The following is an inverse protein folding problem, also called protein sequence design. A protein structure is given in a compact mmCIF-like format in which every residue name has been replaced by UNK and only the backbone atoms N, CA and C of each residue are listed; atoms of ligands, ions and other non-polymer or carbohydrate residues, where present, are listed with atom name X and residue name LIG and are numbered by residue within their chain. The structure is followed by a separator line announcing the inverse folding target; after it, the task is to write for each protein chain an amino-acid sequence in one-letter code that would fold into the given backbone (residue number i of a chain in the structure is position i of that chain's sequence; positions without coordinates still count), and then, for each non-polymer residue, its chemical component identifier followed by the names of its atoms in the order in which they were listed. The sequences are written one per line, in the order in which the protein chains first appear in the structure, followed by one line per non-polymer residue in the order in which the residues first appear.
data_IF_103065414589
#
_entry.id   IF_103065414589
#
_cell.length_a   1.000
_cell.length_b   1.000
_cell.length_c   1.000
_cell.angle_alpha   90.00
_cell.angle_beta   90.00
_cell.angle_gamma   90.00
#
_symmetry.space_group_name_H-M   'P 1'
#
loop_
_entity.id
_entity.type
_entity.pdbx_description
1 polymer ?
#
# COMPACT_ATOMS: atom_id res chain seq x y z
N UNK A 1 8.37 2.93 3.46
CA UNK A 1 8.67 3.98 4.20
C UNK A 1 10.45 4.84 3.78
N UNK A 2 11.34 3.27 4.38
CA UNK A 2 12.62 3.48 3.83
C UNK A 2 13.11 4.02 2.57
N UNK A 3 12.59 3.43 1.56
CA UNK A 3 12.49 3.83 -0.05
C UNK A 3 12.13 5.25 -0.67
N UNK A 4 11.31 6.06 0.04
CA UNK A 4 11.16 7.05 -0.52
C UNK A 4 11.56 8.27 0.63
N UNK A 5 12.20 7.84 1.76
CA UNK A 5 12.42 8.47 2.52
C UNK A 5 14.09 8.46 2.42
N UNK A 6 14.58 7.85 2.83
CA UNK A 6 15.53 7.52 3.18
C UNK A 6 16.17 7.34 4.71
N UNK A 7 15.30 6.89 5.22
CA UNK A 7 14.92 7.04 6.75
C UNK A 7 14.22 5.80 7.37
N UNK A 8 14.94 4.88 7.94
CA UNK A 8 14.79 4.00 8.52
C UNK A 8 13.66 3.99 9.40
N UNK A 9 12.28 3.84 9.42
CA UNK A 9 11.71 4.31 10.91
C UNK A 9 12.00 3.68 12.29
N UNK A 10 12.51 2.44 12.61
CA UNK A 10 13.22 2.01 13.35
C UNK A 10 13.69 2.67 13.97
N UNK A 11 15.19 3.91 13.52
CA UNK A 11 15.82 4.87 14.17
C UNK A 11 15.14 6.38 14.16
N UNK A 12 13.92 6.34 14.40
CA UNK A 12 12.67 7.16 14.70
C UNK A 12 11.79 6.89 15.61
N UNK A 13 11.19 8.04 16.57
CA UNK A 13 10.20 8.10 17.29
C UNK A 13 9.19 7.22 16.77
N UNK A 14 8.79 6.28 15.89
CA UNK A 14 8.17 5.64 14.89
C UNK A 14 8.28 4.37 15.31
N UNK A 15 9.42 4.30 15.28
CA UNK A 15 9.77 2.47 15.98
C UNK A 15 9.40 1.35 14.59
N UNK A 16 9.05 0.19 15.57
CA UNK A 16 7.72 -0.58 15.12
C UNK A 16 6.28 -0.48 15.24
N UNK A 17 5.82 0.83 15.75
CA UNK A 17 4.63 1.40 15.69
C UNK A 17 4.01 1.48 14.26
N UNK A 18 4.31 1.65 13.36
CA UNK A 18 3.95 2.20 12.02
C UNK A 18 2.98 1.42 11.37
N UNK A 19 2.78 -0.07 10.95
CA UNK A 19 2.10 -0.95 11.00
C UNK A 19 0.92 -0.78 11.72
N UNK A 20 0.80 -0.61 12.98
CA UNK A 20 -0.12 -0.39 13.95
C UNK A 20 -1.48 0.74 14.11
N UNK A 21 -0.50 1.97 13.92
CA UNK A 21 -0.83 2.96 13.57
C UNK A 21 -1.56 3.48 12.39
N UNK A 22 -1.37 3.23 11.39
CA UNK A 22 -1.27 2.90 9.97
C UNK A 22 -2.79 2.07 10.12
N UNK A 23 -2.74 1.09 10.36
CA UNK A 23 -4.03 0.47 10.42
C UNK A 23 -5.38 0.61 11.08
N UNK A 24 -5.01 1.36 12.41
CA UNK A 24 -5.78 1.87 13.27
C UNK A 24 -6.77 3.02 12.64
N UNK A 25 -5.52 4.23 12.11
CA UNK A 25 -6.33 5.23 10.82
C UNK A 25 -7.11 4.64 9.69
N UNK A 26 -6.11 3.66 8.65
CA UNK A 26 -7.34 3.24 7.66
C UNK A 26 -8.57 2.69 8.15
N UNK A 27 -8.73 1.66 9.15
CA UNK A 27 -9.65 1.47 9.90
C UNK A 27 -10.90 2.54 9.93
N UNK A 28 -10.66 3.65 10.59
CA UNK A 28 -11.37 4.72 11.11
C UNK A 28 -12.02 5.11 9.73
N UNK A 29 -10.78 5.50 8.28
CA UNK A 29 -11.10 6.15 7.15
C UNK A 29 -12.45 4.59 6.63
N UNK A 30 -12.37 3.39 6.75
CA UNK A 30 -12.87 2.58 5.67
C UNK A 30 -13.75 1.21 6.51
N UNK A 31 -14.28 1.92 7.90
CA UNK A 31 -15.10 1.05 8.67
C UNK A 31 -16.57 0.70 7.93
N UNK A 32 -17.05 1.42 7.14
CA UNK A 32 -18.40 1.83 6.70
C UNK A 32 -18.47 0.67 5.52
N UNK A 33 -17.11 0.25 4.69
CA UNK A 33 -16.61 -0.62 3.93
C UNK A 33 -15.99 -2.42 4.75
N UNK A 34 -15.25 -1.99 5.66
CA UNK A 34 -15.02 -3.34 5.57
C UNK A 34 -15.85 -4.46 6.81
N UNK A 35 -15.73 -5.64 6.57
CA UNK A 35 -16.62 -6.45 7.70
C UNK A 35 -15.11 -7.42 8.59
N UNK A 36 -15.82 -7.58 9.77
CA UNK A 36 -14.91 -7.64 10.93
C UNK A 36 -15.34 -9.07 11.45
N UNK A 37 -16.24 -9.10 11.33
CA UNK A 37 -16.59 -10.98 11.18
C UNK A 37 -17.50 -11.05 12.48
N UNK A 38 -18.02 -9.77 13.06
CA UNK A 38 -19.20 -10.02 14.65
C UNK A 38 -20.35 -10.09 13.39
N UNK A 39 -21.48 -10.69 14.85
CA UNK A 39 -22.08 -10.61 14.29
C UNK A 39 -23.45 -9.40 14.06
N UNK A 40 -24.39 -9.40 12.84
CA UNK A 40 -24.72 -8.41 12.28
C UNK A 40 -25.57 -7.05 13.40
N UNK A 41 -26.00 -7.70 14.08
CA UNK A 41 -26.75 -6.47 15.59
C UNK A 41 -25.60 -5.90 16.03
N UNK A 42 -24.50 -6.45 16.10
CA UNK A 42 -23.41 -5.85 16.39
C UNK A 42 -22.25 -5.01 15.57
N UNK A 43 -22.36 -5.54 14.60
CA UNK A 43 -21.24 -4.95 13.63
C UNK A 43 -22.04 -3.71 12.74
N UNK A 44 -23.56 -4.03 12.50
CA UNK A 44 -24.21 -2.81 11.54
C UNK A 44 -24.16 -1.79 12.28
N UNK A 45 -24.38 -1.70 14.01
CA UNK A 45 -24.90 -0.04 14.48
C UNK A 45 -23.28 0.56 14.67
N UNK A 46 -22.58 -0.56 14.51
CA UNK A 46 -21.06 0.24 14.88
C UNK A 46 -20.21 0.56 14.14
N UNK A 47 -20.21 -0.01 13.11
CA UNK A 47 -19.61 0.13 11.71
C UNK A 47 -20.16 0.43 10.33
N UNK A 48 -21.49 -0.15 10.06
CA UNK A 48 -22.12 0.21 8.91
C UNK A 48 -22.91 1.53 8.92
N UNK A 49 -23.81 2.21 10.32
CA UNK A 49 -24.38 2.94 10.09
C UNK A 49 -24.04 4.83 10.48
N UNK A 50 -23.08 4.80 11.31
CA UNK A 50 -22.58 6.34 11.46
C UNK A 50 -20.86 5.89 11.29
N UNK A 51 -20.70 6.96 10.96
CA UNK A 51 -18.80 7.27 11.17
C UNK A 51 -18.57 7.23 12.19
N UNK A 52 -17.30 6.40 12.52
CA UNK A 52 -16.75 6.98 13.35
C UNK A 52 -16.11 7.49 13.62
N UNK A 53 -16.27 8.24 15.08
CA UNK A 53 -15.97 9.85 15.70
C UNK A 53 -14.34 9.89 15.19
N UNK A 54 -13.51 10.96 14.75
CA UNK A 54 -11.93 11.02 14.24
C UNK A 54 -11.25 11.29 15.18
N UNK A 55 -11.55 12.00 16.85
CA UNK A 55 -10.86 12.12 17.99
C UNK A 55 -10.16 10.96 18.07
N UNK A 56 -10.86 9.86 18.45
CA UNK A 56 -9.52 8.80 18.59
C UNK A 56 -8.56 8.58 18.27
N UNK A 57 -8.31 8.62 16.46
CA UNK A 57 -7.94 8.27 15.81
C UNK A 57 -6.52 9.60 15.83
N UNK A 58 -6.56 10.46 16.62
CA UNK A 58 -5.94 12.24 16.18
C UNK A 58 -4.49 11.75 16.81
N UNK A 59 -4.13 11.01 18.08
CA UNK A 59 -3.25 11.07 18.29
C UNK A 59 -2.21 10.10 17.50
N UNK A 60 -2.89 9.00 16.88
CA UNK A 60 -2.18 8.05 16.02
C UNK A 60 -1.80 8.85 14.95
N UNK A 61 -2.82 9.70 14.24
CA UNK A 61 -2.20 9.66 12.86
C UNK A 61 -1.52 11.63 13.06
N UNK A 62 -1.10 12.01 13.94
CA UNK A 62 -0.23 12.81 14.46
C UNK A 62 0.97 11.95 14.32
N UNK A 63 1.02 11.46 15.50
CA UNK A 63 2.18 10.95 15.43
C UNK A 63 3.40 10.33 14.10
N UNK A 64 2.36 9.42 12.91
CA UNK A 64 2.89 9.83 11.42
C UNK A 64 3.29 11.11 10.88
N UNK A 65 1.74 12.13 10.96
CA UNK A 65 2.38 13.55 10.26
C UNK A 65 4.09 14.19 10.59
N UNK A 66 4.09 14.02 12.18
CA UNK A 66 5.23 14.36 12.61
C UNK A 66 6.52 13.43 11.65
N UNK A 67 6.31 12.01 11.87
CA UNK A 67 7.15 11.43 10.81
C UNK A 67 7.72 11.32 9.92
N UNK A 68 6.84 12.05 9.01
CA UNK A 68 6.31 12.26 7.72
C UNK A 68 7.25 14.03 7.45
N UNK A 69 6.75 14.48 8.43
CA UNK A 69 7.05 15.78 7.96
C UNK A 69 8.57 16.36 8.56
N UNK A 70 9.30 15.76 9.28
CA UNK A 70 10.65 15.65 9.75
C UNK A 70 11.60 14.46 8.66
N UNK A 71 10.96 13.67 7.99
CA UNK A 71 11.44 12.78 7.03
C UNK A 71 11.53 12.92 5.62
N UNK A 72 10.89 13.75 5.33
CA UNK A 72 10.73 13.98 3.92
C UNK A 72 10.93 15.19 3.54
N UNK A 73 11.48 16.36 4.04
CA UNK A 73 11.96 17.67 4.41
C UNK A 73 12.30 18.02 2.64
N UNK A 74 12.85 17.31 1.67
CA UNK A 74 13.62 17.57 0.56
C UNK A 74 12.50 17.03 -0.15
N UNK A 75 11.43 16.64 0.33
CA UNK A 75 10.39 16.10 -0.93
C UNK A 75 8.95 17.16 -0.69
N UNK A 76 9.10 17.84 0.48
CA UNK A 76 8.42 19.11 0.83
C UNK A 76 8.56 20.32 0.71
N UNK A 77 10.24 20.42 0.30
CA UNK A 77 10.83 21.37 -0.20
C UNK A 77 10.47 21.43 -1.83
N UNK A 78 10.07 20.29 -2.27
CA UNK A 78 9.56 20.42 -3.76
C UNK A 78 8.31 20.75 -4.08
N UNK A 79 7.66 20.44 -3.05
CA UNK A 79 5.94 20.65 -2.96
C UNK A 79 5.93 22.31 -2.93
N UNK A 80 6.69 22.56 -1.76
CA UNK A 80 6.83 24.19 -2.00
C UNK A 80 6.96 24.89 -2.98
N UNK A 81 7.97 24.39 -3.96
CA UNK A 81 8.34 25.00 -5.38
C UNK A 81 7.59 24.99 -6.25
N UNK A 82 6.78 23.83 -6.22
CA UNK A 82 4.84 23.69 -7.06
C UNK A 82 3.84 24.35 -6.42
N UNK A 83 4.27 25.37 -5.45
CA UNK A 83 3.40 26.37 -4.74
C UNK A 83 2.01 25.36 -4.06
N UNK A 84 2.65 24.11 -3.41
CA UNK A 84 1.58 23.86 -2.50
C UNK A 84 2.18 23.77 -1.33
N UNK A 85 1.63 24.10 -0.12
CA UNK A 85 1.75 24.79 1.39
C UNK A 85 2.02 23.04 2.16
N UNK A 86 3.22 23.69 2.51
CA UNK A 86 4.00 22.66 3.37
C UNK A 86 3.19 21.10 4.17
N UNK A 87 2.39 21.86 4.86
CA UNK A 87 1.11 20.73 5.51
C UNK A 87 0.42 20.16 4.68
N UNK A 88 -0.16 20.88 3.69
CA UNK A 88 -0.79 20.57 3.00
C UNK A 88 0.30 19.10 1.96
N UNK A 89 1.41 19.45 1.56
CA UNK A 89 2.20 18.40 1.01
C UNK A 89 2.20 17.31 2.11
N UNK A 90 2.51 17.59 3.16
CA UNK A 90 2.97 16.77 4.30
C UNK A 90 1.97 15.71 4.74
N UNK A 91 0.58 15.87 4.38
CA UNK A 91 -1.05 15.82 4.55
C UNK A 91 -1.36 14.50 3.64
N UNK A 92 -0.87 15.04 2.18
CA UNK A 92 -0.75 14.19 1.27
C UNK A 92 0.17 12.91 0.65
N UNK A 93 1.50 13.35 1.23
CA UNK A 93 2.77 12.17 1.44
C UNK A 93 1.78 11.01 2.42
N UNK A 94 1.48 11.36 3.62
CA UNK A 94 1.02 10.49 4.57
C UNK A 94 0.31 9.93 3.72
N UNK A 95 -0.60 10.24 3.11
CA UNK A 95 -2.06 9.63 2.34
C UNK A 95 -1.72 8.85 1.12
N UNK A 96 -0.47 9.12 0.28
CA UNK A 96 0.16 8.27 -0.94
C UNK A 96 0.87 7.26 -0.14
N UNK A 97 1.48 7.76 1.22
CA UNK A 97 2.66 6.43 1.50
C UNK A 97 1.47 5.27 2.17
N UNK A 98 0.69 5.68 3.25
CA UNK A 98 0.01 4.58 4.08
C UNK A 98 -1.21 4.34 4.00
N UNK A 99 -2.15 5.04 3.02
CA UNK A 99 -3.02 4.56 2.48
C UNK A 99 -2.74 4.03 1.24
N UNK A 100 -2.19 4.51 -0.21
CA UNK A 100 -2.52 4.01 -1.16
C UNK A 100 -1.36 3.18 -1.48
N UNK A 101 -0.15 3.01 -0.55
CA UNK A 101 0.95 2.47 -1.23
C UNK A 101 0.91 1.16 0.22
N UNK A 102 1.05 1.51 0.98
CA UNK A 102 1.17 0.18 2.43
C UNK A 102 -0.37 -0.40 2.82
N UNK A 103 -1.70 0.36 2.42
CA UNK A 103 -2.86 -0.70 2.52
C UNK A 103 -2.50 -1.86 1.03
N UNK A 104 -2.50 -1.02 -0.02
CA UNK A 104 -2.65 -1.38 -1.63
C UNK A 104 -1.19 -2.92 -1.50
N UNK A 105 -0.27 -2.75 -0.96
CA UNK A 105 0.48 -3.62 -0.75
C UNK A 105 -0.01 -4.70 0.03
N UNK A 106 -0.05 -3.93 1.11
CA UNK A 106 -1.01 -5.68 2.22
C UNK A 106 -1.81 -6.22 1.87
N UNK A 107 -2.57 -5.53 0.71
CA UNK A 107 -3.80 -6.62 -0.15
C UNK A 107 -3.28 -7.27 -0.95
N UNK A 108 -1.97 -6.72 -2.00
CA UNK A 108 -1.56 -7.67 -3.40
C UNK A 108 -0.84 -8.59 -2.70
N UNK A 109 0.48 -8.14 -1.41
CA UNK A 109 1.39 -9.52 -1.59
C UNK A 109 0.93 -10.82 -1.03
N UNK A 110 -0.07 -10.91 0.17
CA UNK A 110 -0.98 -11.95 0.65
C UNK A 110 -1.82 -12.58 -0.88
N UNK A 111 -2.33 -11.57 -1.68
CA UNK A 111 -2.70 -12.34 -2.97
C UNK A 111 -1.22 -12.80 -4.01
N UNK A 112 -0.52 -12.27 -3.69
CA UNK A 112 0.47 -12.57 -5.04
C UNK A 112 1.33 -14.27 -4.32
N UNK A 113 1.29 -14.36 -3.02
CA UNK A 113 2.00 -15.40 -2.44
C UNK A 113 0.72 -16.59 -2.29
N UNK A 114 -0.64 -16.20 -2.05
CA UNK A 114 -1.55 -17.42 -2.29
C UNK A 114 -1.82 -17.86 -3.74
N UNK A 115 -1.54 -17.30 -4.83
CA UNK A 115 -1.68 -17.36 -6.36
C UNK A 115 -0.52 -17.84 -6.42
N UNK A 116 0.66 -17.62 -5.82
CA UNK A 116 2.03 -18.69 -6.23
C UNK A 116 2.30 -19.83 -5.61
N UNK A 117 1.46 -19.76 -4.34
CA UNK A 117 1.48 -20.69 -3.73
C UNK A 117 0.46 -21.81 -4.06
N UNK A 118 -0.37 -21.82 -4.40
CA UNK A 118 -1.60 -22.85 -5.02
C UNK A 118 -1.37 -23.49 -6.46
N UNK A 119 -0.21 -22.50 -7.53
CA UNK A 119 0.29 -23.09 -8.91
C UNK A 119 1.07 -23.72 -8.75
N UNK A 120 1.17 -24.74 -7.68
CA UNK A 120 2.66 -25.61 -7.15
C UNK A 120 3.82 -25.69 -7.79
N UNK A 121 4.51 -27.21 -7.05
CA UNK A 121 5.70 -27.09 -7.48
C UNK A 121 6.26 -26.78 -8.16
N UNK A 122 5.50 -27.31 -9.82
CA UNK A 122 6.17 -27.38 -11.20
C UNK A 122 6.24 -25.50 -11.97
N UNK A 123 5.64 -25.03 -11.45
CA UNK A 123 5.29 -23.07 -11.43
C UNK A 123 6.83 -22.77 -10.65
N UNK A 124 6.84 -23.24 -9.58
CA UNK A 124 7.47 -22.39 -8.38
C UNK A 124 8.98 -23.34 -9.05
N UNK A 125 9.26 -24.32 -9.70
CA UNK A 125 10.60 -24.50 -10.18
C UNK A 125 11.23 -23.58 -11.56
N UNK A 126 10.05 -23.37 -12.42
CA UNK A 126 10.14 -22.92 -13.69
C UNK A 126 10.78 -21.10 -13.11
N UNK A 127 9.50 -20.69 -12.41
CA UNK A 127 10.10 -19.41 -11.44
C UNK A 127 11.22 -19.28 -10.89
N UNK A 128 11.75 -19.92 -10.23
CA UNK A 128 13.26 -20.01 -9.66
C UNK A 128 14.45 -19.85 -10.64
N UNK A 129 14.08 -21.24 -11.54
CA UNK A 129 15.32 -21.36 -12.95
C UNK A 129 15.18 -20.41 -14.04
N UNK A 130 13.77 -19.28 -13.87
CA UNK A 130 13.76 -18.19 -14.68
C UNK A 130 14.50 -16.96 -14.24
N UNK A 131 14.75 -16.58 -12.56
CA UNK A 131 15.06 -15.44 -11.71
C UNK A 131 16.17 -16.08 -11.98
N UNK A 132 17.01 -17.21 -11.48
CA UNK A 132 18.36 -17.53 -10.91
C UNK A 132 19.13 -17.33 -12.59
N UNK A 133 18.61 -17.84 -13.43
CA UNK A 133 19.37 -17.79 -14.77
C UNK A 133 19.69 -15.91 -14.83
N UNK A 134 18.74 -15.32 -15.30
CA UNK A 134 18.23 -13.95 -15.08
C UNK A 134 19.38 -13.06 -14.65
N UNK A 135 19.20 -13.15 -13.33
CA UNK A 135 20.54 -12.69 -12.28
C UNK A 135 21.70 -13.10 -12.36
N UNK A 136 21.78 -14.75 -12.42
CA UNK A 136 23.30 -15.09 -13.00
C UNK A 136 23.96 -14.57 -14.25
N UNK A 137 23.23 -14.18 -15.16
CA UNK A 137 23.60 -13.69 -16.84
C UNK A 137 23.76 -12.17 -16.29
N UNK A 138 22.83 -11.64 -15.37
CA UNK A 138 23.24 -9.74 -15.08
C UNK A 138 24.23 -10.20 -14.04
N UNK A 139 25.85 -10.83 -13.77
CA UNK A 139 26.39 -10.56 -12.96
C UNK A 139 26.14 -11.10 -10.98
N UNK A 140 24.98 -11.72 -11.25
CA UNK A 140 24.63 -11.79 -9.65
C UNK A 140 23.49 -10.40 -9.12
N UNK A 141 23.10 -9.11 -9.90
CA UNK A 141 22.78 -8.12 -10.02
C UNK A 141 21.34 -8.47 -10.18
N UNK A 142 20.32 -7.51 -9.74
CA UNK A 142 18.73 -7.70 -9.78
C UNK A 142 18.98 -6.29 -10.46
N UNK A 143 18.72 -6.10 -11.78
CA UNK A 143 18.78 -5.12 -13.04
C UNK A 143 17.04 -4.63 -13.13
N UNK A 144 16.73 -3.91 -13.65
CA UNK A 144 15.72 -3.52 -14.50
C UNK A 144 15.55 -4.31 -15.85
N UNK A 145 16.64 -3.99 -16.40
CA UNK A 145 16.88 -4.76 -17.81
C UNK A 145 17.05 -6.24 -17.63
N UNK A 146 17.03 -6.70 -16.52
CA UNK A 146 17.11 -8.20 -16.02
C UNK A 146 15.91 -8.39 -15.49
N UNK A 147 14.72 -7.59 -14.96
CA UNK A 147 13.49 -8.00 -14.51
C UNK A 147 12.73 -8.07 -16.20
N UNK A 148 13.02 -7.28 -17.41
CA UNK A 148 12.15 -7.43 -18.50
C UNK A 148 13.14 -8.47 -19.32
N UNK A 149 13.38 -9.54 -18.93
CA UNK A 149 13.84 -11.03 -20.19
C UNK A 149 13.58 -11.91 -18.75
N UNK A 150 12.67 -11.62 -17.60
CA UNK A 150 11.87 -12.61 -16.56
C UNK A 150 10.54 -12.74 -16.92
N UNK A 151 10.06 -13.29 -18.16
CA UNK A 151 8.64 -13.24 -18.91
C UNK A 151 7.72 -14.05 -17.78
N UNK A 152 7.95 -15.14 -17.37
CA UNK A 152 7.37 -16.12 -16.23
C UNK A 152 7.06 -15.01 -15.28
N UNK A 153 8.00 -14.62 -14.68
CA UNK A 153 7.72 -13.33 -13.21
C UNK A 153 6.68 -12.02 -13.43
N UNK A 154 7.05 -11.75 -14.44
CA UNK A 154 5.94 -10.69 -15.25
C UNK A 154 4.59 -11.08 -15.69
N UNK A 155 4.44 -12.53 -16.10
CA UNK A 155 2.92 -12.59 -16.38
C UNK A 155 2.32 -13.21 -15.12
N UNK A 156 3.31 -13.85 -13.95
CA UNK A 156 2.87 -14.18 -12.72
C UNK A 156 1.82 -13.07 -12.12
N UNK A 157 2.82 -11.78 -11.95
CA UNK A 157 2.00 -10.33 -11.59
C UNK A 157 0.91 -10.19 -12.07
N UNK A 158 1.24 -9.71 -13.61
CA UNK A 158 0.04 -9.15 -14.20
C UNK A 158 -1.41 -10.28 -13.72
N UNK A 159 -0.92 -11.56 -13.78
CA UNK A 159 -2.09 -12.43 -13.42
C UNK A 159 -2.65 -12.33 -12.37
N UNK A 160 -2.33 -12.36 -11.34
CA UNK A 160 -2.13 -12.07 -9.92
C UNK A 160 -3.14 -10.81 -10.03
N UNK A 161 -3.01 -9.50 -10.48
CA UNK A 161 -3.53 -8.27 -10.51
C UNK A 161 -4.76 -8.61 -11.50
N UNK A 162 -4.68 -9.26 -12.48
CA UNK A 162 -6.30 -9.60 -13.13
C UNK A 162 -7.03 -10.55 -12.51
N UNK A 163 -6.90 -11.63 -11.75
CA UNK A 163 -7.75 -12.21 -11.14
C UNK A 163 -8.12 -11.93 -9.71
N UNK A 164 -7.26 -11.05 -9.10
CA UNK A 164 -7.70 -10.79 -7.86
C UNK A 164 -7.40 -8.71 -7.57
N UNK A 165 -7.83 -8.26 -8.43
CA UNK A 165 -8.06 -7.00 -8.44
C UNK A 165 -7.56 -6.25 -6.91
N UNK A 166 -6.37 -5.87 -5.92
CA UNK A 166 -6.41 -5.32 -4.78
C UNK A 166 -7.41 -4.52 -4.67
N UNK A 167 -8.14 -3.48 -5.14
CA UNK A 167 -9.52 -2.35 -5.17
C UNK A 167 -10.35 -3.26 -5.76
N UNK A 168 -11.41 -4.02 -5.51
CA UNK A 168 -12.53 -3.95 -6.14
C UNK A 168 -13.77 -3.21 -6.88
N UNK A 169 -13.47 -2.00 -5.82
CA UNK A 169 -14.74 -0.83 -6.19
C UNK A 169 -14.30 0.61 -6.90
N UNK A 170 -14.42 0.86 -8.05
CA UNK A 170 -14.08 2.13 -8.94
C UNK A 170 -15.40 2.49 -8.94
N UNK A 171 -15.77 4.16 -8.88
CA UNK A 171 -16.65 5.22 -8.94
C UNK A 171 -16.59 5.92 -9.48
N UNK A 172 -17.26 6.63 -11.02
CA UNK A 172 -17.43 7.34 -11.26
C UNK A 172 -19.21 7.96 -11.67
N UNK A 173 -18.83 9.54 -11.97
CA UNK A 173 -20.18 10.12 -11.79
C UNK A 173 -19.61 10.83 -13.29
N UNK A 174 -20.82 10.22 -14.33
CA UNK A 174 -21.49 11.36 -15.85
C UNK A 174 -21.15 12.20 -15.19
N UNK A 175 -20.35 13.02 -16.49
CA UNK A 175 -20.64 14.78 -16.61
C UNK A 175 -21.65 15.40 -17.75
N UNK A 176 -22.17 14.20 -18.24
CA UNK A 176 -23.42 14.48 -19.13
C UNK A 176 -23.43 13.39 -19.49
N UNK A 177 -24.77 12.85 -20.26
CA UNK A 177 -25.62 11.89 -20.63
C UNK A 177 -24.48 11.25 -21.58
N UNK A 178 -24.88 9.81 -21.56
CA UNK A 178 -24.17 8.65 -22.12
C UNK A 178 -25.08 8.00 -22.84
N UNK A 179 -25.19 8.61 -24.09
CA UNK A 179 -26.01 7.91 -25.40
C UNK A 179 -25.25 6.84 -26.23
#
# INVERSE_FOLDING_TARGET
MGAFYEVNPADTKLDDKGPTLIALWIFFQLAPLLTLGLPSFLEDPLLHTFRLPSFPVKGSYKKLYDFFYNASSKILDEGEKMGIQREEACHNLLFATCFNSYDGMKILFPSLLKFIGQAGVKLHKRLAEEIRMVVQSNSGTVMMSGMEQMELMKSIVYETLRIDPPVLSQYGKAKKDLV
#
